data_IF_012193585627
#
_entry.id   IF_012193585627
#
_cell.length_a   1.000
_cell.length_b   1.000
_cell.length_c   1.000
_cell.angle_alpha   90.00
_cell.angle_beta   90.00
_cell.angle_gamma   90.00
#
_symmetry.space_group_name_H-M   'P 1'
#
loop_
_entity.id
_entity.type
_entity.pdbx_description
1 polymer ?
#
# COMPACT_ATOMS: atom_id res chain seq x y z
N UNK A 1 -6.60 9.98 23.40
CA UNK A 1 -6.12 10.81 22.57
C UNK A 1 -6.52 12.83 23.22
N UNK A 2 -5.50 13.40 23.63
CA UNK A 2 -5.77 13.99 24.54
C UNK A 2 -6.94 15.09 23.30
N UNK A 3 -8.07 16.15 23.27
CA UNK A 3 -8.83 16.51 23.02
C UNK A 3 -8.43 17.17 21.97
N UNK A 4 -7.34 17.84 22.13
CA UNK A 4 -6.54 19.07 21.42
C UNK A 4 -5.54 18.46 20.70
N UNK A 5 -5.20 17.46 20.62
CA UNK A 5 -4.24 17.01 19.52
C UNK A 5 -4.57 16.78 18.33
N UNK A 6 -4.10 17.21 16.79
CA UNK A 6 -3.90 16.77 15.89
C UNK A 6 -2.91 15.54 15.81
N UNK A 7 -3.12 15.00 15.09
CA UNK A 7 -1.99 13.25 15.37
C UNK A 7 -2.78 12.95 13.39
N UNK A 8 -1.18 12.42 12.64
CA UNK A 8 -0.64 12.23 11.72
C UNK A 8 -0.18 10.30 11.74
N UNK A 9 -0.34 9.71 11.44
CA UNK A 9 0.71 8.49 10.96
C UNK A 9 0.58 8.04 9.98
N UNK A 10 1.92 8.62 9.26
CA UNK A 10 2.33 7.34 8.21
C UNK A 10 3.07 6.33 8.24
N UNK A 11 2.50 5.36 7.33
CA UNK A 11 2.91 4.25 7.26
C UNK A 11 3.80 3.67 5.98
N UNK A 12 4.77 3.68 6.04
CA UNK A 12 5.41 2.98 4.67
C UNK A 12 5.16 1.37 4.87
N UNK A 13 4.85 0.87 3.90
CA UNK A 13 4.35 -0.90 4.25
C UNK A 13 5.69 -1.42 2.50
N UNK A 14 6.69 -2.02 3.01
CA UNK A 14 7.37 -2.80 2.07
C UNK A 14 6.99 -4.14 2.58
N UNK A 15 6.89 -4.82 1.37
CA UNK A 15 7.37 -6.51 1.59
C UNK A 15 7.55 -6.97 -0.10
N UNK A 16 8.07 -8.06 -0.15
CA UNK A 16 8.96 -8.49 -1.70
C UNK A 16 7.76 -9.65 -1.31
N UNK A 17 7.79 -10.91 -2.56
CA UNK A 17 8.12 -12.24 -2.87
C UNK A 17 8.73 -13.02 -2.13
N UNK A 18 8.46 -13.96 -2.38
CA UNK A 18 9.45 -15.44 -1.58
C UNK A 18 10.81 -15.11 -2.83
N UNK A 19 11.78 -15.11 -1.74
CA UNK A 19 13.12 -15.17 -2.43
C UNK A 19 13.52 -13.56 -3.57
N UNK A 20 12.15 -12.90 -3.04
CA UNK A 20 12.84 -11.59 -4.34
C UNK A 20 12.82 -11.89 -5.47
N UNK A 21 12.08 -13.14 -5.64
CA UNK A 21 11.70 -13.93 -7.50
C UNK A 21 11.09 -12.49 -7.33
N UNK A 22 11.14 -12.19 -9.30
CA UNK A 22 10.42 -11.51 -10.30
C UNK A 22 9.04 -12.07 -10.86
N UNK A 23 8.26 -12.32 -10.17
CA UNK A 23 7.15 -13.15 -10.39
C UNK A 23 5.99 -11.88 -10.86
N UNK A 24 6.18 -11.10 -10.19
CA UNK A 24 4.93 -9.99 -11.18
C UNK A 24 4.94 -9.43 -12.21
N UNK A 25 4.56 -10.04 -13.51
CA UNK A 25 4.97 -9.41 -14.75
C UNK A 25 3.83 -8.13 -14.83
N UNK A 26 3.98 -6.85 -15.60
CA UNK A 26 2.69 -6.39 -15.56
C UNK A 26 1.72 -5.83 -15.87
N UNK A 27 1.19 -7.42 -16.37
CA UNK A 27 -0.81 -7.73 -16.27
C UNK A 27 -0.83 -7.79 -15.07
N UNK A 28 -0.20 -8.38 -13.84
CA UNK A 28 -0.31 -9.02 -12.56
C UNK A 28 0.20 -7.67 -11.47
N UNK A 29 1.16 -6.54 -11.82
CA UNK A 29 1.67 -5.29 -11.30
C UNK A 29 0.28 -4.35 -11.10
N UNK A 30 -0.81 -4.15 -12.24
CA UNK A 30 -1.88 -3.61 -12.55
C UNK A 30 -2.95 -3.71 -11.79
N UNK A 31 -3.15 -5.61 -11.94
CA UNK A 31 -4.13 -5.67 -11.41
C UNK A 31 -4.31 -5.84 -9.17
N UNK A 32 -3.06 -6.14 -9.63
CA UNK A 32 -2.81 -6.06 -7.80
C UNK A 32 -2.66 -4.10 -7.27
N UNK A 33 -2.10 -3.21 -8.03
CA UNK A 33 -2.32 -2.22 -7.83
C UNK A 33 -3.86 -1.59 -7.57
N UNK A 34 -4.68 -2.00 -8.53
CA UNK A 34 -6.06 -1.61 -8.79
C UNK A 34 -6.98 -2.33 -7.05
N UNK A 35 -6.64 -3.30 -6.69
CA UNK A 35 -6.67 -4.16 -5.86
C UNK A 35 -6.36 -3.58 -4.67
N UNK A 36 -5.57 -3.23 -4.24
CA UNK A 36 -4.87 -2.54 -2.87
C UNK A 36 -5.60 -1.35 -3.23
N UNK A 37 -5.88 -0.27 -4.34
CA UNK A 37 -6.60 0.90 -3.81
C UNK A 37 -7.93 0.64 -3.72
N UNK A 38 -8.97 -0.57 -4.15
CA UNK A 38 -10.13 -0.60 -3.65
C UNK A 38 -10.48 -0.85 -2.45
N UNK A 39 -9.36 -2.01 -2.19
CA UNK A 39 -9.40 -2.59 -0.59
C UNK A 39 -8.94 -1.45 -0.06
N UNK A 40 -8.80 -0.55 0.28
CA UNK A 40 -8.24 0.63 0.71
C UNK A 40 -9.28 1.50 1.09
N UNK A 41 -9.77 2.10 -0.17
CA UNK A 41 -11.32 2.81 -0.23
C UNK A 41 -12.25 2.18 0.20
N UNK A 42 -12.87 1.02 0.34
CA UNK A 42 -13.19 -0.11 1.40
C UNK A 42 -13.25 0.15 2.77
N UNK A 43 -12.19 0.56 3.19
CA UNK A 43 -12.09 0.60 4.73
C UNK A 43 -11.75 1.98 4.75
N UNK A 44 -12.07 2.75 4.37
CA UNK A 44 -11.70 4.38 4.49
C UNK A 44 -10.36 4.78 5.05
N UNK A 45 -9.31 3.45 4.14
CA UNK A 45 -8.13 4.36 4.67
C UNK A 45 -7.03 4.78 3.59
N UNK A 46 -6.75 6.17 4.02
CA UNK A 46 -6.26 6.98 2.40
C UNK A 46 -5.06 5.95 1.98
N UNK A 47 -5.00 6.51 1.08
CA UNK A 47 -4.12 5.57 0.23
C UNK A 47 -3.07 6.83 -0.53
N UNK A 48 -2.16 7.13 -0.20
CA UNK A 48 -1.25 8.32 -1.12
C UNK A 48 -0.13 7.23 -2.27
N UNK A 49 0.36 6.21 -2.28
CA UNK A 49 1.36 5.56 -2.91
C UNK A 49 1.09 4.15 -2.67
N UNK A 50 1.20 3.58 -3.87
CA UNK A 50 1.38 2.26 -4.11
C UNK A 50 1.33 1.76 -5.87
N UNK A 51 3.04 1.11 -5.21
CA UNK A 51 4.26 0.51 -6.35
C UNK A 51 3.92 -0.64 -6.24
N UNK A 52 3.78 -1.24 -7.23
CA UNK A 52 4.10 -2.60 -7.18
C UNK A 52 5.45 -3.23 -8.63
N UNK A 53 5.96 -3.35 -7.63
CA UNK A 53 7.05 -3.66 -8.94
C UNK A 53 7.52 -4.89 -9.03
N UNK A 54 8.22 -5.68 -10.11
CA UNK A 54 8.13 -7.29 -10.24
C UNK A 54 8.46 -7.85 -9.18
N UNK A 55 9.46 -7.84 -8.12
CA UNK A 55 9.78 -8.89 -6.68
C UNK A 55 9.18 -7.98 -5.55
N UNK A 56 8.18 -7.05 -5.73
CA UNK A 56 8.35 -6.48 -4.27
C UNK A 56 6.75 -5.27 -4.24
N UNK A 57 6.43 -4.17 -3.28
CA UNK A 57 5.69 -3.63 -3.07
C UNK A 57 5.52 -2.36 -2.35
N UNK A 58 5.36 -1.37 -2.75
CA UNK A 58 5.42 0.41 -1.84
C UNK A 58 4.22 0.76 -1.50
N UNK A 59 3.84 0.75 -0.30
CA UNK A 59 2.31 1.38 -0.43
C UNK A 59 2.84 2.59 1.00
N UNK A 60 1.90 3.48 0.91
CA UNK A 60 2.42 4.87 1.93
C UNK A 60 1.11 5.68 2.04
N UNK A 61 0.18 4.84 3.39
CA UNK A 61 -1.20 5.22 4.08
C UNK A 61 -0.92 6.08 5.37
N UNK A 62 -1.96 6.76 5.16
CA UNK A 62 -2.35 7.54 6.30
C UNK A 62 -3.44 6.46 7.13
N UNK A 63 -2.86 6.33 9.09
CA UNK A 63 -3.70 5.64 9.53
C UNK A 63 -4.57 7.25 10.76
N UNK A 64 -5.77 6.88 11.16
CA UNK A 64 -6.48 7.76 11.13
C UNK A 64 -6.04 7.68 12.95
#
# INVERSE_FOLDING_TARGET
MAIHSYTRVWLHLIWSTLDEEKILPLSVRKKLSSYFYTYAQERGIFMRINYVMPEHVHILIDLP
#
